data_IF_476100178789
#
_entry.id   IF_476100178789
#
_cell.length_a   1.000
_cell.length_b   1.000
_cell.length_c   1.000
_cell.angle_alpha   90.00
_cell.angle_beta   90.00
_cell.angle_gamma   90.00
#
_symmetry.space_group_name_H-M   'P 1'
#
loop_
_entity.id
_entity.type
_entity.pdbx_description
1 polymer ?
#
# COMPACT_ATOMS: atom_id res chain seq x y z
N UNK A 1 -16.93 12.55 8.88
CA UNK A 1 -15.88 12.68 7.94
C UNK A 1 -15.47 11.31 7.00
N UNK A 2 -15.52 12.17 5.50
CA UNK A 2 -15.61 11.51 4.25
C UNK A 2 -14.42 11.23 3.75
N UNK A 3 -13.75 10.67 3.59
CA UNK A 3 -12.09 10.05 2.94
C UNK A 3 -12.37 9.57 1.65
N UNK A 4 -11.59 9.84 0.93
CA UNK A 4 -11.34 8.83 -0.27
C UNK A 4 -10.15 8.93 -0.11
N UNK A 5 -9.66 7.04 -0.65
CA UNK A 5 -8.33 6.65 -0.68
C UNK A 5 -8.44 6.47 -2.54
N UNK A 6 -7.12 6.75 -2.62
CA UNK A 6 -6.77 6.23 -4.03
C UNK A 6 -4.73 5.07 -3.81
N UNK A 7 -4.99 4.06 -4.70
CA UNK A 7 -4.00 3.32 -4.93
C UNK A 7 -3.67 2.91 -6.03
N UNK A 8 -2.71 2.50 -6.63
CA UNK A 8 -1.96 2.45 -7.94
C UNK A 8 -0.65 1.93 -7.80
N UNK A 9 -0.05 1.39 -5.98
CA UNK A 9 1.47 1.24 -6.03
C UNK A 9 1.57 -0.40 -6.78
N UNK A 10 0.82 -1.12 -6.55
CA UNK A 10 0.59 -2.36 -7.08
C UNK A 10 0.21 -2.71 -8.98
N UNK A 11 -0.18 -3.42 -9.58
CA UNK A 11 -1.18 -3.82 -10.93
C UNK A 11 -2.15 -3.58 -10.71
N UNK A 12 -2.76 -3.60 -9.53
CA UNK A 12 -4.29 -3.13 -9.49
C UNK A 12 -4.37 -1.36 -9.35
N UNK A 13 -5.27 -1.25 -9.53
CA UNK A 13 -5.98 0.25 -9.28
C UNK A 13 -7.19 0.35 -8.38
N UNK A 14 -6.70 0.46 -7.21
CA UNK A 14 -8.21 1.06 -5.99
C UNK A 14 -8.63 2.19 -5.74
N UNK A 15 -9.78 2.04 -5.60
CA UNK A 15 -10.36 3.28 -4.95
C UNK A 15 -11.60 3.36 -3.80
N UNK A 16 -11.10 4.00 -2.41
CA UNK A 16 -12.14 3.81 -1.30
C UNK A 16 -12.78 4.82 -1.14
N UNK A 17 -13.90 4.63 -0.67
CA UNK A 17 -14.39 5.70 0.13
C UNK A 17 -15.08 5.13 1.62
N UNK A 18 -14.74 6.05 2.60
CA UNK A 18 -15.02 5.77 4.09
C UNK A 18 -15.58 7.15 4.50
N UNK A 19 -16.72 6.52 5.11
CA UNK A 19 -17.68 7.63 5.90
C UNK A 19 -17.54 7.61 7.37
N UNK A 20 -17.21 8.71 7.99
CA UNK A 20 -16.55 8.21 9.93
C UNK A 20 -18.01 9.25 10.19
N UNK A 21 -18.98 8.52 11.16
CA UNK A 21 -19.51 10.24 12.19
C UNK A 21 -18.83 10.14 13.12
N UNK A 22 -19.11 11.13 14.55
CA UNK A 22 -18.62 12.05 14.69
C UNK A 22 -17.65 11.22 16.23
N UNK A 23 -17.98 9.80 16.62
CA UNK A 23 -17.80 9.14 17.39
C UNK A 23 -16.05 8.32 16.62
N UNK A 24 -16.17 8.16 15.16
CA UNK A 24 -15.13 7.78 14.34
C UNK A 24 -15.91 6.27 13.99
N UNK A 25 -16.99 6.10 14.19
CA UNK A 25 -17.85 4.67 13.91
C UNK A 25 -17.96 4.82 12.43
N UNK A 26 -17.73 3.53 11.64
CA UNK A 26 -17.53 3.36 10.40
C UNK A 26 -19.65 3.47 9.74
N UNK A 27 -19.80 4.92 8.80
CA UNK A 27 -20.94 4.23 8.46
C UNK A 27 -21.37 3.50 7.08
N UNK A 28 -20.38 4.26 6.32
CA UNK A 28 -20.15 3.75 4.85
C UNK A 28 -19.27 3.43 4.62
N UNK A 29 -18.66 2.18 4.01
CA UNK A 29 -17.56 1.85 3.10
C UNK A 29 -17.22 1.19 1.93
N UNK A 30 -16.94 1.49 0.66
CA UNK A 30 -16.92 0.93 -0.20
C UNK A 30 -15.54 1.00 -1.31
N UNK A 31 -15.30 0.03 -2.00
CA UNK A 31 -14.02 -0.17 -2.36
C UNK A 31 -14.43 -0.57 -3.59
N UNK A 32 -13.94 0.49 -4.69
CA UNK A 32 -13.57 -0.43 -6.04
C UNK A 32 -12.63 -0.51 -6.66
N UNK A 33 -12.06 -1.73 -7.37
CA UNK A 33 -11.05 -2.04 -7.97
C UNK A 33 -10.83 -2.13 -9.34
N UNK A 34 -10.24 -2.22 -9.83
CA UNK A 34 -9.65 -2.88 -11.85
C UNK A 34 -8.19 -3.70 -11.56
N UNK A 35 -8.26 -4.54 -10.95
CA UNK A 35 -7.32 -6.00 -10.92
C UNK A 35 -7.20 -6.70 -12.40
N UNK A 36 -5.90 -5.93 -13.50
CA UNK A 36 -5.91 -6.68 -14.32
C UNK A 36 -5.35 -8.07 -13.99
N UNK A 37 -5.75 -8.93 -15.48
CA UNK A 37 -5.23 -10.22 -15.72
C UNK A 37 -3.74 -10.57 -15.46
N UNK A 38 -3.20 -11.47 -15.01
CA UNK A 38 -1.99 -11.53 -14.67
C UNK A 38 -1.02 -11.39 -16.03
N UNK A 39 0.05 -10.92 -16.14
CA UNK A 39 1.16 -10.12 -17.02
C UNK A 39 0.48 -9.05 -17.74
N UNK A 40 -0.99 -8.45 -17.85
CA UNK A 40 -1.67 -7.23 -18.30
C UNK A 40 -0.80 -5.89 -17.92
N UNK A 41 -1.08 -5.31 -18.82
CA UNK A 41 -0.75 -3.63 -18.07
C UNK A 41 -1.78 -3.14 -17.08
N UNK A 42 -1.18 -2.28 -15.88
CA UNK A 42 -2.20 -1.95 -15.54
C UNK A 42 -2.73 -0.43 -16.53
N UNK A 43 -4.27 -0.29 -16.06
CA UNK A 43 -4.65 0.50 -16.68
C UNK A 43 -5.16 2.12 -15.45
N UNK A 44 -4.18 2.11 -14.88
CA UNK A 44 -4.20 3.34 -13.97
C UNK A 44 -4.74 4.48 -14.97
N UNK A 45 -4.40 4.93 -15.35
CA UNK A 45 -4.14 6.09 -15.75
C UNK A 45 -5.97 6.48 -16.86
N UNK A 46 -6.49 5.49 -16.82
CA UNK A 46 -8.09 5.66 -17.60
C UNK A 46 -8.33 5.32 -16.37
N UNK A 47 -8.20 4.45 -15.30
CA UNK A 47 -9.48 3.04 -14.35
C UNK A 47 -9.39 4.36 -12.85
N UNK A 48 -8.33 5.07 -12.80
CA UNK A 48 -8.42 5.86 -11.34
C UNK A 48 -9.53 6.77 -11.02
N UNK A 49 -9.52 7.58 -12.08
CA UNK A 49 -10.67 8.96 -11.95
C UNK A 49 -12.22 8.17 -12.60
N UNK A 50 -12.41 7.20 -13.36
CA UNK A 50 -13.38 6.61 -13.60
C UNK A 50 -13.90 5.46 -12.21
N UNK A 51 -12.93 5.24 -11.71
CA UNK A 51 -13.17 4.23 -10.48
C UNK A 51 -13.76 5.56 -9.31
N UNK A 52 -13.18 6.49 -8.69
CA UNK A 52 -13.58 7.24 -7.94
C UNK A 52 -14.99 7.84 -8.31
N UNK A 53 -14.81 8.61 -9.42
CA UNK A 53 -16.10 8.71 -9.97
C UNK A 53 -17.53 7.74 -9.76
N UNK A 54 -17.17 6.38 -10.11
CA UNK A 54 -17.96 5.37 -9.72
C UNK A 54 -18.36 5.15 -8.14
N UNK A 55 -17.78 4.87 -7.28
CA UNK A 55 -17.47 5.12 -6.23
C UNK A 55 -18.00 5.92 -5.11
N UNK A 56 -17.93 7.59 -5.78
CA UNK A 56 -18.57 8.68 -5.24
C UNK A 56 -19.94 8.77 -5.41
N UNK A 57 -20.66 8.31 -6.74
CA UNK A 57 -21.28 8.05 -7.38
C UNK A 57 -22.69 6.67 -6.53
N UNK A 58 -21.98 5.53 -6.17
CA UNK A 58 -22.82 4.70 -5.35
C UNK A 58 -22.68 4.95 -4.50
N UNK A 59 -22.06 5.97 -3.45
CA UNK A 59 -22.48 6.63 -1.93
C UNK A 59 -23.15 7.66 -2.26
N UNK A 60 -23.84 8.17 -3.62
CA UNK A 60 -24.64 9.45 -3.83
C UNK A 60 -23.86 10.96 -3.14
N UNK A 61 -22.71 10.48 -3.15
CA UNK A 61 -21.82 11.75 -2.46
C UNK A 61 -20.89 12.33 -3.73
N UNK A 62 -20.81 13.69 -3.89
CA UNK A 62 -20.11 14.59 -4.65
C UNK A 62 -18.76 14.94 -3.65
N UNK A 63 -18.03 15.51 -4.83
CA UNK A 63 -16.26 15.99 -4.40
C UNK A 63 -16.38 17.09 -3.71
N UNK A 64 -17.03 17.77 -3.23
CA UNK A 64 -17.48 19.60 -2.47
C UNK A 64 -17.79 18.58 -0.88
N UNK A 65 -18.57 17.17 -1.06
CA UNK A 65 -18.74 16.66 0.11
C UNK A 65 -17.27 15.78 1.03
N UNK A 66 -16.08 15.62 0.13
CA UNK A 66 -15.29 15.12 0.62
C UNK A 66 -14.41 16.11 1.87
N UNK A 67 -13.96 15.73 2.88
CA UNK A 67 -13.30 15.98 3.96
C UNK A 67 -11.52 15.73 3.97
N UNK A 68 -11.43 14.61 2.89
CA UNK A 68 -10.03 14.83 3.21
C UNK A 68 -9.50 13.44 1.84
N UNK A 69 -8.89 13.75 1.42
CA UNK A 69 -8.05 12.41 0.75
C UNK A 69 -6.97 12.03 0.74
N UNK A 70 -6.93 10.18 0.98
CA UNK A 70 -5.88 9.65 0.77
C UNK A 70 -4.54 9.12 -0.19
N UNK A 71 -4.09 8.66 -0.44
CA UNK A 71 -3.30 7.98 -1.26
C UNK A 71 -1.86 7.34 -1.24
N UNK A 72 -1.88 5.91 -1.75
CA UNK A 72 -0.74 4.98 -1.32
C UNK A 72 0.21 6.02 -1.92
N UNK A 73 1.31 5.79 -1.04
CA UNK A 73 3.06 6.66 -1.45
C UNK A 73 3.86 5.23 -1.47
N UNK A 74 3.70 4.41 -1.62
CA UNK A 74 4.42 3.28 -2.16
C UNK A 74 4.94 2.35 -0.74
N UNK A 75 6.08 1.24 -0.69
CA UNK A 75 6.77 1.24 -1.97
C UNK A 75 5.44 0.26 -3.20
N UNK A 76 6.44 0.28 -4.24
CA UNK A 76 5.34 -0.12 -5.47
C UNK A 76 6.23 0.21 -6.76
N UNK A 77 5.22 -0.13 -7.88
CA UNK A 77 5.71 0.12 -9.02
C UNK A 77 6.30 1.56 -9.55
N UNK A 78 7.06 1.99 -10.00
CA UNK A 78 7.42 3.81 -10.12
C UNK A 78 6.65 4.33 -10.79
N UNK A 79 5.72 3.58 -12.03
CA UNK A 79 4.85 4.64 -12.86
C UNK A 79 3.62 4.59 -12.22
N UNK A 80 3.12 4.01 -11.26
CA UNK A 80 1.95 3.19 -10.64
C UNK A 80 1.82 4.88 -9.23
N UNK A 81 2.87 4.78 -8.61
CA UNK A 81 3.37 5.44 -7.34
C UNK A 81 3.11 7.21 -8.25
N UNK A 82 3.76 7.75 -9.36
CA UNK A 82 3.36 8.64 -9.88
C UNK A 82 1.95 8.89 -10.71
N UNK A 83 1.46 8.18 -10.91
CA UNK A 83 0.16 8.83 -11.49
C UNK A 83 -0.79 8.48 -10.16
N UNK A 84 -0.52 8.09 -9.16
CA UNK A 84 -1.71 7.68 -8.37
C UNK A 84 -1.57 9.29 -7.43
N UNK A 85 -0.13 9.36 -6.67
CA UNK A 85 0.08 10.76 -6.45
C UNK A 85 -0.30 11.95 -7.06
N UNK A 86 0.14 12.26 -8.41
CA UNK A 86 0.00 13.21 -9.22
C UNK A 86 -1.48 13.73 -9.56
N UNK A 87 -2.19 12.36 -9.21
CA UNK A 87 -4.43 12.53 -9.80
C UNK A 87 -4.49 12.92 -8.22
N UNK A 88 -3.83 12.43 -7.54
CA UNK A 88 -4.02 12.79 -5.69
C UNK A 88 -4.27 14.31 -5.38
N UNK A 89 -2.47 14.95 -5.91
CA UNK A 89 -2.26 15.76 -5.67
C UNK A 89 -3.38 16.91 -6.70
N UNK A 90 -3.14 16.85 -7.65
CA UNK A 90 -4.34 17.53 -8.48
C UNK A 90 -5.70 17.48 -8.45
N UNK A 91 -6.38 16.74 -7.64
CA UNK A 91 -7.41 16.38 -7.04
C UNK A 91 -7.22 17.22 -5.80
N UNK A 92 -6.74 17.73 -5.03
CA UNK A 92 -6.36 18.12 -3.33
C UNK A 92 -6.37 19.45 -3.83
N UNK A 93 -5.57 20.15 -5.11
CA UNK A 93 -5.51 21.16 -5.27
C UNK A 93 -6.74 22.08 -5.87
N UNK A 94 -7.15 21.34 -6.73
CA UNK A 94 -8.79 21.47 -7.42
C UNK A 94 -9.95 21.53 -6.55
N UNK A 95 -9.81 20.82 -5.93
CA UNK A 95 -10.59 20.71 -4.87
C UNK A 95 -10.82 21.81 -3.63
N UNK A 96 -9.45 22.21 -3.11
CA UNK A 96 -8.75 22.75 -2.20
C UNK A 96 -9.14 21.51 -0.72
N UNK A 97 -9.00 20.44 -1.03
CA UNK A 97 -8.71 19.25 0.10
C UNK A 97 -7.71 18.69 0.92
N UNK A 98 -7.39 18.40 1.79
CA UNK A 98 -6.34 18.04 2.62
C UNK A 98 -6.02 16.68 1.91
N UNK A 99 -4.82 16.59 1.96
CA UNK A 99 -4.46 15.26 1.64
C UNK A 99 -3.33 14.25 2.76
N UNK A 100 -3.46 13.15 2.44
CA UNK A 100 -2.42 12.39 3.24
C UNK A 100 -2.02 11.37 2.48
N UNK A 101 -0.36 11.24 2.06
CA UNK A 101 0.23 10.01 1.98
C UNK A 101 0.07 8.72 2.99
N UNK A 102 -0.06 7.74 2.46
CA UNK A 102 -0.08 6.68 3.19
C UNK A 102 0.76 5.70 3.09
N UNK A 103 1.70 4.56 3.86
CA UNK A 103 2.66 4.14 3.43
C UNK A 103 1.77 2.66 2.68
N UNK A 104 2.01 1.78 1.97
CA UNK A 104 1.31 1.05 0.79
C UNK A 104 1.19 -0.27 1.67
N UNK A 105 2.43 -0.22 2.27
CA UNK A 105 2.85 -1.84 2.99
C UNK A 105 2.21 -1.37 4.30
N UNK A 106 2.26 -0.69 5.32
CA UNK A 106 1.20 -0.43 6.61
C UNK A 106 -0.15 -0.31 6.25
N UNK A 107 -0.65 -0.15 5.25
CA UNK A 107 -2.06 -0.40 4.25
C UNK A 107 -2.46 -1.96 4.24
N UNK A 108 -1.77 -2.82 3.60
CA UNK A 108 -1.62 -3.84 3.54
C UNK A 108 -1.55 -4.79 4.85
N UNK A 109 -0.86 -4.52 6.21
CA UNK A 109 -0.09 -5.10 7.05
C UNK A 109 -1.92 -4.55 8.11
N UNK A 110 -2.75 -3.55 7.92
CA UNK A 110 -3.61 -2.93 8.98
C UNK A 110 -5.08 -3.70 8.16
N UNK A 111 -4.77 -3.96 6.67
CA UNK A 111 -5.94 -5.03 6.32
C UNK A 111 -5.67 -6.94 7.11
N UNK A 112 -4.83 -6.94 7.12
CA UNK A 112 -4.40 -8.19 8.10
C UNK A 112 -4.26 -8.41 9.50
N UNK A 113 -4.32 -7.29 10.32
CA UNK A 113 -4.09 -7.33 11.46
C UNK A 113 -4.93 -7.99 12.28
N UNK A 114 -6.17 -7.95 12.06
CA UNK A 114 -7.46 -8.87 12.83
C UNK A 114 -7.25 -10.09 12.55
N UNK A 115 -7.40 -10.78 11.05
CA UNK A 115 -6.50 -12.04 11.21
C UNK A 115 -5.00 -12.80 11.57
N UNK A 116 -4.14 -11.50 11.67
CA UNK A 116 -2.86 -12.30 12.24
C UNK A 116 -3.10 -12.31 13.68
N UNK A 117 -4.08 -11.01 14.61
CA UNK A 117 -4.39 -11.06 15.76
C UNK A 117 -4.75 -12.58 16.44
N UNK A 118 -6.33 -12.74 15.55
CA UNK A 118 -6.94 -13.93 15.51
C UNK A 118 -6.25 -15.55 15.82
N UNK A 119 -4.84 -15.06 14.75
CA UNK A 119 -4.06 -16.45 15.11
C UNK A 119 -2.79 -16.58 16.06
N UNK A 120 -2.84 -14.78 16.84
CA UNK A 120 -1.91 -14.79 17.61
C UNK A 120 -0.59 -14.59 16.64
N UNK A 121 -0.35 -14.12 15.78
CA UNK A 121 0.84 -12.90 14.61
C UNK A 121 0.52 -11.83 14.87
N UNK A 122 1.86 -11.54 14.25
CA UNK A 122 1.76 -10.16 13.71
C UNK A 122 1.96 -9.90 12.50
N UNK A 123 1.51 -8.77 11.83
CA UNK A 123 1.37 -8.81 10.41
C UNK A 123 2.49 -8.55 9.96
N UNK A 124 2.76 -9.09 8.49
CA UNK A 124 4.14 -9.09 7.85
C UNK A 124 3.52 -8.86 6.06
N UNK A 125 3.35 -7.33 6.15
CA UNK A 125 3.61 -7.08 4.45
C UNK A 125 4.46 -7.54 3.79
N UNK A 126 4.37 -7.56 3.05
CA UNK A 126 5.59 -8.30 1.65
C UNK A 126 4.85 -8.34 0.10
N UNK A 127 5.47 -7.24 -0.39
CA UNK A 127 4.87 -6.72 -1.68
C UNK A 127 6.27 -6.68 -3.06
N UNK A 128 6.17 -7.38 -3.89
CA UNK A 128 6.83 -8.47 -5.07
C UNK A 128 8.01 -7.29 -5.99
N UNK A 129 9.46 -6.48 -5.10
CA UNK A 129 9.99 -5.61 -5.50
C UNK A 129 10.70 -5.86 -7.24
N UNK A 130 10.13 -7.17 -7.56
CA UNK A 130 10.60 -7.31 -8.85
C UNK A 130 11.93 -7.92 -8.65
N UNK A 131 12.74 -8.41 -9.62
CA UNK A 131 13.87 -9.22 -9.33
C UNK A 131 14.77 -10.06 -8.32
N UNK A 132 13.17 -11.10 -8.07
CA UNK A 132 13.72 -11.64 -7.02
C UNK A 132 14.18 -11.15 -5.39
N UNK A 133 13.72 -9.96 -5.55
CA UNK A 133 13.40 -8.70 -4.44
C UNK A 133 12.02 -8.88 -3.44
N UNK A 134 12.13 -8.25 -2.37
CA UNK A 134 10.64 -7.99 -1.70
C UNK A 134 10.73 -6.61 -1.08
N UNK A 135 9.87 -5.99 -1.18
CA UNK A 135 9.23 -4.66 -0.42
C UNK A 135 8.90 -5.52 1.10
N UNK A 136 9.14 -5.48 2.13
CA UNK A 136 8.97 -6.01 3.35
C UNK A 136 8.64 -4.85 5.05
N UNK A 137 7.51 -5.12 5.40
CA UNK A 137 7.64 -4.54 6.33
C UNK A 137 6.39 -5.26 7.50
N UNK A 138 6.94 -5.14 9.32
CA UNK A 138 6.21 -5.85 9.57
C UNK A 138 6.07 -5.12 11.25
N UNK A 139 4.67 -5.20 11.40
CA UNK A 139 3.79 -4.46 12.85
C UNK A 139 3.17 -5.69 13.83
N UNK A 140 3.58 -4.97 15.28
CA UNK A 140 2.45 -5.65 15.94
C UNK A 140 1.08 -5.15 15.65
N UNK A 141 0.71 -3.88 15.99
CA UNK A 141 -0.01 -3.01 15.25
C UNK A 141 -0.30 -2.19 14.49
N UNK A 142 -0.64 -2.14 12.92
CA UNK A 142 -0.08 -1.42 12.04
C UNK A 142 -0.98 -0.21 11.82
N UNK A 143 -2.31 -0.17 12.84
CA UNK A 143 -3.73 0.68 12.93
C UNK A 143 -3.14 2.13 13.79
N UNK A 144 -2.40 1.72 15.17
CA UNK A 144 -2.10 2.15 16.47
C UNK A 144 -0.53 2.65 16.64
N UNK A 145 0.43 1.17 15.86
CA UNK A 145 1.87 1.72 16.16
C UNK A 145 2.44 2.49 14.75
N UNK A 146 3.10 3.47 14.69
CA UNK A 146 3.19 4.10 13.69
C UNK A 146 4.96 3.65 13.63
N UNK A 147 5.56 3.25 14.54
CA UNK A 147 6.80 2.30 14.43
C UNK A 147 6.66 0.94 13.52
N UNK A 148 7.19 0.29 12.84
CA UNK A 148 7.42 -0.94 12.77
C UNK A 148 8.28 -1.61 13.28
N UNK A 149 8.40 -3.21 13.52
CA UNK A 149 9.01 -4.20 14.07
C UNK A 149 9.93 -4.47 13.09
N UNK A 150 10.01 -4.20 11.90
CA UNK A 150 10.71 -4.89 10.88
C UNK A 150 10.29 -3.88 9.77
N UNK A 151 11.71 -2.84 10.03
CA UNK A 151 11.65 -1.44 8.73
C UNK A 151 11.33 -1.57 7.62
N UNK A 152 10.35 -0.48 6.74
CA UNK A 152 10.39 -1.02 5.14
C UNK A 152 11.38 -0.90 5.09
N UNK A 153 12.35 -2.13 3.65
CA UNK A 153 12.82 -2.28 3.21
C UNK A 153 12.69 -3.06 2.29
N UNK A 154 13.50 -2.89 0.32
CA UNK A 154 13.78 -4.09 -0.31
C UNK A 154 14.80 -4.98 0.32
N UNK A 155 14.28 -6.47 0.16
CA UNK A 155 15.31 -7.37 0.27
C UNK A 155 15.60 -8.61 -0.46
N UNK A 156 16.32 -9.46 -0.39
CA UNK A 156 15.71 -11.06 -0.89
C UNK A 156 15.00 -11.56 0.13
N UNK A 157 14.29 -12.65 -0.10
CA UNK A 157 13.23 -13.20 0.16
C UNK A 157 14.21 -14.47 1.48
N UNK A 158 14.70 -14.57 0.93
CA UNK A 158 16.22 -15.62 1.72
C UNK A 158 16.48 -14.60 3.21
N UNK A 159 16.94 -13.50 3.02
CA UNK A 159 17.09 -12.45 4.12
C UNK A 159 16.00 -11.87 4.90
N UNK A 160 15.05 -12.09 4.45
CA UNK A 160 13.78 -11.77 4.73
C UNK A 160 13.16 -12.93 5.92
N UNK A 161 13.28 -13.85 5.63
CA UNK A 161 13.18 -15.71 6.25
C UNK A 161 14.12 -15.83 7.37
N UNK A 162 15.34 -15.38 7.19
CA UNK A 162 16.27 -15.32 8.39
C UNK A 162 15.96 -14.24 9.07
N UNK A 163 15.51 -12.94 8.84
CA UNK A 163 14.99 -12.13 10.00
C UNK A 163 13.61 -12.61 10.70
N UNK A 164 13.11 -13.33 10.03
CA UNK A 164 11.77 -13.39 10.43
C UNK A 164 12.05 -14.84 11.39
N UNK A 165 12.72 -15.74 11.26
CA UNK A 165 13.37 -16.51 12.03
C UNK A 165 14.26 -16.12 13.29
N UNK A 166 14.80 -15.21 13.69
CA UNK A 166 15.87 -14.07 14.35
C UNK A 166 15.14 -13.67 15.08
N UNK A 167 13.80 -13.12 14.64
CA UNK A 167 12.85 -12.38 15.64
C UNK A 167 12.00 -13.57 16.55
N UNK A 168 11.99 -14.60 16.80
CA UNK A 168 11.35 -15.17 17.49
C UNK A 168 9.85 -15.16 17.29
N UNK A 169 9.02 -14.20 16.09
CA UNK A 169 7.95 -13.83 16.59
C UNK A 169 7.34 -14.98 15.57
N UNK A 170 6.05 -14.57 15.46
CA UNK A 170 5.19 -15.49 14.93
C UNK A 170 4.60 -14.68 14.05
N UNK A 171 4.59 -14.77 12.25
CA UNK A 171 3.92 -13.70 11.48
C UNK A 171 3.28 -14.03 10.60
N UNK A 172 2.00 -13.44 10.24
CA UNK A 172 1.15 -13.69 8.98
C UNK A 172 1.46 -12.71 8.23
N UNK A 173 1.89 -12.93 6.85
CA UNK A 173 2.41 -12.94 6.03
C UNK A 173 1.44 -12.82 4.67
N UNK A 174 1.43 -11.03 4.35
CA UNK A 174 0.34 -11.33 3.13
C UNK A 174 0.73 -9.99 2.28
N UNK A 175 0.44 -9.69 0.78
CA UNK A 175 0.58 -9.61 -0.47
C UNK A 175 1.40 -10.27 -1.18
N UNK A 176 1.32 -9.89 -2.48
CA UNK A 176 1.90 -10.53 -3.83
C UNK A 176 3.39 -11.02 -3.85
N UNK A 177 4.17 -10.53 -2.66
CA UNK A 177 5.29 -10.74 -2.84
C UNK A 177 5.45 -11.99 -1.79
N UNK A 178 4.44 -12.38 -0.80
CA UNK A 178 4.19 -13.19 0.15
C UNK A 178 4.01 -14.82 -0.83
N UNK A 179 2.84 -14.27 -1.42
CA UNK A 179 2.37 -15.23 -2.55
C UNK A 179 4.07 -15.67 -3.46
N UNK A 180 3.92 -14.96 -3.79
CA UNK A 180 5.23 -15.20 -5.00
C UNK A 180 6.47 -15.91 -4.19
N UNK A 181 6.43 -16.01 -2.68
CA UNK A 181 7.73 -16.48 -2.24
C UNK A 181 7.48 -17.14 -1.07
N UNK A 182 6.17 -18.32 -1.14
CA UNK A 182 5.47 -18.73 -0.04
C UNK A 182 6.41 -19.85 0.36
N UNK A 183 7.09 -20.53 -0.20
CA UNK A 183 7.69 -21.68 0.24
C UNK A 183 8.95 -20.99 1.21
N UNK A 184 9.58 -20.36 0.91
CA UNK A 184 10.89 -19.40 1.69
C UNK A 184 10.59 -18.66 2.82
N UNK A 185 8.88 -18.20 2.97
CA UNK A 185 8.62 -17.23 4.06
C UNK A 185 7.82 -18.65 5.37
N UNK A 186 7.28 -19.38 4.42
CA UNK A 186 6.58 -20.44 5.03
C UNK A 186 8.14 -21.51 6.03
N UNK A 187 9.33 -21.62 5.13
CA UNK A 187 10.45 -22.20 5.70
C UNK A 187 10.95 -21.60 7.05
N UNK A 188 10.52 -20.18 6.85
CA UNK A 188 10.91 -19.64 8.21
C UNK A 188 9.90 -19.32 9.41
N UNK A 189 8.77 -20.46 9.67
CA UNK A 189 7.66 -20.29 10.29
C UNK A 189 6.61 -19.47 10.18
N UNK A 190 6.91 -18.18 8.88
CA UNK A 190 5.56 -17.32 8.59
C UNK A 190 4.43 -18.05 8.37
N UNK A 191 3.35 -17.72 8.55
CA UNK A 191 2.04 -18.23 7.40
C UNK A 191 1.51 -17.50 6.75
N UNK A 192 1.28 -18.10 5.28
CA UNK A 192 0.55 -17.22 4.02
C UNK A 192 0.12 -17.65 3.76
N UNK A 193 -1.50 -16.84 3.90
CA UNK A 193 -3.01 -17.19 3.57
C UNK A 193 -3.29 -17.72 1.74
N UNK A 194 -3.78 -18.31 2.20
CA UNK A 194 -4.21 -19.42 0.19
C UNK A 194 -4.03 -17.74 -0.46
N UNK A 195 -3.46 -18.27 -1.90
CA UNK A 195 -3.01 -17.39 -2.73
C UNK A 195 -4.19 -16.30 -3.40
N UNK A 196 -5.87 -16.36 -3.36
CA UNK A 196 -6.54 -16.27 -3.58
C UNK A 196 -7.49 -15.11 -2.89
N UNK A 197 -6.79 -15.28 -1.52
CA UNK A 197 -6.95 -14.34 -0.05
C UNK A 197 -7.17 -12.62 -0.65
N UNK A 198 -8.30 -12.29 0.05
CA UNK A 198 -8.82 -10.27 0.07
C UNK A 198 -7.29 -9.72 0.65
N UNK A 199 -6.93 -10.80 1.77
CA UNK A 199 -5.50 -10.33 2.00
C UNK A 199 -4.09 -9.90 1.49
N UNK A 200 -4.25 -10.83 0.14
CA UNK A 200 -3.28 -10.39 -0.39
C UNK A 200 -2.94 -8.76 -0.78
N UNK A 201 -4.07 -8.58 -1.23
CA UNK A 201 -4.44 -7.07 -1.99
C UNK A 201 -4.31 -5.55 -0.94
N UNK A 202 -3.50 -4.64 -1.52
CA UNK A 202 -3.84 -3.46 -1.13
C UNK A 202 -4.68 -2.70 -1.08
N UNK A 203 -5.01 -2.27 0.04
CA UNK A 203 -6.92 -1.87 0.02
C UNK A 203 -6.81 -0.30 0.21
N UNK A 204 -7.72 0.66 -0.82
CA UNK A 204 -7.76 1.70 -0.51
C UNK A 204 -8.95 2.26 0.66
N UNK A 205 -9.36 1.27 1.23
CA UNK A 205 -10.02 1.75 2.40
C UNK A 205 -9.88 1.57 3.35
N UNK A 206 -8.23 1.08 3.85
CA UNK A 206 -7.15 0.81 4.51
C UNK A 206 -6.37 2.05 4.71
N UNK A 207 -6.22 2.37 2.93
CA UNK A 207 -5.66 3.86 3.68
C UNK A 207 -6.15 4.74 3.84
N UNK A 208 -8.13 4.97 3.47
CA UNK A 208 -8.72 5.80 4.12
C UNK A 208 -8.93 5.63 5.49
N UNK A 209 -9.03 4.44 5.79
CA UNK A 209 -9.00 4.33 7.67
C UNK A 209 -7.58 4.71 8.62
N UNK A 210 -6.20 4.71 7.62
CA UNK A 210 -5.14 4.95 8.21
C UNK A 210 -5.14 6.82 8.06
N UNK A 211 -5.56 7.18 7.24
CA UNK A 211 -5.46 8.91 7.05
C UNK A 211 -6.31 9.25 8.15
N UNK A 212 -7.45 8.98 8.24
CA UNK A 212 -8.60 9.49 9.08
C UNK A 212 -7.39 9.64 10.59
N UNK A 213 -6.66 9.13 11.17
CA UNK A 213 -5.65 8.98 12.07
C UNK A 213 -4.28 9.78 12.00
N UNK A 214 -4.04 10.50 10.75
CA UNK A 214 -3.38 11.28 10.22
C UNK A 214 -3.26 13.00 10.01
N UNK A 215 -2.29 13.55 10.40
CA UNK A 215 -2.59 14.87 10.23
C UNK A 215 -2.28 15.21 8.81
N UNK A 216 -3.13 15.86 7.81
CA UNK A 216 -2.76 16.42 6.56
C UNK A 216 -1.42 16.76 6.09
N UNK A 217 -0.86 16.73 5.08
CA UNK A 217 0.35 17.26 4.28
C UNK A 217 0.11 18.43 3.22
N UNK A 218 1.44 19.15 3.19
CA UNK A 218 0.96 20.02 2.06
C UNK A 218 0.98 18.94 0.52
N UNK A 219 -0.07 19.12 -0.22
CA UNK A 219 -0.07 18.24 -1.32
C UNK A 219 1.05 18.13 -2.03
N UNK A 220 1.98 19.40 -2.20
CA UNK A 220 3.23 19.22 -2.72
C UNK A 220 4.23 18.50 -2.35
N UNK A 221 4.02 18.31 -0.60
CA UNK A 221 5.04 17.45 0.03
C UNK A 221 4.73 15.96 -0.26
N UNK A 222 3.66 15.33 -0.32
CA UNK A 222 3.53 14.15 -0.46
C UNK A 222 4.20 13.55 -1.43
N UNK A 223 5.41 12.37 -1.72
CA UNK A 223 6.16 12.15 -2.57
C UNK A 223 6.34 10.53 -2.25
N UNK A 224 5.99 9.75 -3.59
CA UNK A 224 7.11 8.12 -3.44
C UNK A 224 7.50 7.94 -2.43
N UNK A 225 7.60 6.85 -2.05
CA UNK A 225 8.55 5.99 -0.90
C UNK A 225 9.21 5.22 -1.81
N UNK A 226 10.18 5.51 -2.50
CA UNK A 226 11.48 4.72 -2.97
C UNK A 226 12.25 4.10 -2.07
N UNK A 227 11.87 2.88 -1.42
CA UNK A 227 12.69 2.08 -0.66
C UNK A 227 13.71 1.44 -1.69
N UNK A 228 13.76 1.10 -3.66
CA UNK A 228 14.86 1.14 -4.17
C UNK A 228 15.16 2.14 -5.15
N UNK A 229 16.24 2.60 -5.42
CA UNK A 229 16.26 3.05 -6.37
C UNK A 229 15.94 2.66 -8.00
N UNK A 230 15.45 3.79 -8.55
CA UNK A 230 14.94 3.32 -9.82
C UNK A 230 15.85 2.55 -11.17
N UNK A 231 15.94 1.83 -11.59
CA UNK A 231 16.64 1.25 -12.78
C UNK A 231 17.68 2.33 -13.48
N UNK A 232 17.00 2.63 -13.96
CA UNK A 232 17.79 4.26 -14.88
C UNK A 232 18.63 4.30 -14.06
N UNK A 233 18.75 4.92 -12.76
CA UNK A 233 19.48 5.19 -11.45
C UNK A 233 20.94 4.57 -11.05
N UNK A 234 20.14 2.59 -11.18
CA UNK A 234 21.18 2.02 -10.57
C UNK A 234 22.23 2.15 -11.94
N UNK A 235 21.59 1.83 -13.21
CA UNK A 235 22.33 1.78 -14.28
C UNK A 235 23.44 2.83 -14.61
N UNK A 236 22.86 4.20 -14.24
CA UNK A 236 23.60 5.11 -14.43
C UNK A 236 25.14 5.12 -13.58
N UNK A 237 24.58 4.84 -12.07
CA UNK A 237 25.99 4.70 -11.02
C UNK A 237 26.69 3.28 -11.57
N UNK A 238 26.29 2.20 -11.93
CA UNK A 238 26.98 1.34 -12.22
C UNK A 238 27.86 1.95 -13.71
N UNK A 239 27.26 2.32 -14.90
CA UNK A 239 28.58 3.16 -15.32
C UNK A 239 29.39 3.73 -15.45
N UNK A 240 28.82 4.84 -14.38
CA UNK A 240 30.20 5.75 -14.08
C UNK A 240 31.08 5.11 -12.89
N UNK A 241 30.32 3.71 -12.18
CA UNK A 241 31.75 2.97 -11.60
C UNK A 241 32.46 2.71 -12.23
N UNK A 242 32.13 1.97 -13.18
CA UNK A 242 33.51 1.39 -14.50
C UNK A 242 33.68 2.34 -15.40
N UNK A 243 33.08 3.45 -15.35
CA UNK A 243 34.38 4.65 -15.93
C UNK A 243 35.26 5.38 -15.11
N UNK A 244 35.60 4.92 -13.93
CA UNK A 244 36.24 5.35 -13.17
C UNK A 244 37.71 4.24 -12.76
N UNK A 245 37.46 3.12 -13.19
CA UNK A 245 38.68 2.02 -13.18
C UNK A 245 39.39 2.16 -14.85
#
# INVERSE_FOLDING_TARGET
>A
MRVLGLDTATSATAVGLLELDRDGSELTAIERRDDPPPRSRPRHTTALLALAIATLHDAGVGWDDLDLLAVGTGPGTFTGLRIGITTARALAHARELPLVGVSTLRSLAKAAAVAAQAQDRLALAVLDARRREVFAAGWADPGAARTPLIEPAAMAPERLAATLSDSGERWLAVGDGAVGFRDVLQGSGAVVPDDGAALHRVSALEHCRLAAGLEPQNPNDVRPEYLRLPDAELTLRAAAATAKT
#
